data_IF_164317899887
#
_entry.id   IF_164317899887
#
_cell.length_a   1.000
_cell.length_b   1.000
_cell.length_c   1.000
_cell.angle_alpha   90.00
_cell.angle_beta   90.00
_cell.angle_gamma   90.00
#
_symmetry.space_group_name_H-M   'P 1'
#
loop_
_entity.id
_entity.type
_entity.pdbx_description
1 polymer ?
#
# COMPACT_ATOMS: atom_id res chain seq x y z
N UNK A 1 -1.06 -1.98 -8.47
CA UNK A 1 -2.03 -1.20 -9.64
C UNK A 1 -1.88 -2.40 -11.04
N UNK A 2 -0.77 -2.18 -12.09
CA UNK A 2 -0.88 -3.16 -13.16
C UNK A 2 -0.95 -4.39 -12.80
N UNK A 3 0.15 -5.38 -11.85
CA UNK A 3 -0.63 -6.63 -11.90
C UNK A 3 -2.06 -7.03 -11.79
N UNK A 4 -2.72 -6.03 -11.16
CA UNK A 4 -4.24 -6.38 -10.44
C UNK A 4 -5.13 -5.91 -11.85
N UNK A 5 -4.94 -5.09 -12.24
CA UNK A 5 -5.33 -5.12 -13.97
C UNK A 5 -5.30 -5.69 -14.83
N UNK A 6 -3.68 -6.59 -15.15
CA UNK A 6 -3.79 -7.75 -15.75
C UNK A 6 -4.48 -9.24 -15.57
N UNK A 7 -4.73 -9.56 -14.16
CA UNK A 7 -5.35 -10.23 -13.46
C UNK A 7 -6.88 -10.45 -13.83
N UNK A 8 -7.35 -9.11 -13.44
CA UNK A 8 -8.47 -8.71 -14.01
C UNK A 8 -8.88 -8.39 -15.64
N UNK A 9 -8.39 -7.89 -16.49
CA UNK A 9 -8.20 -8.01 -17.93
C UNK A 9 -8.87 -9.18 -18.56
N UNK A 10 -9.50 -9.13 -19.48
CA UNK A 10 -10.59 -10.05 -20.37
C UNK A 10 -11.07 -9.52 -21.64
N UNK A 11 -11.40 -9.88 -22.69
CA UNK A 11 -11.79 -8.82 -23.70
C UNK A 11 -13.35 -8.51 -23.55
N UNK A 12 -14.07 -9.19 -22.42
CA UNK A 12 -15.22 -8.18 -22.05
C UNK A 12 -15.47 -7.36 -20.79
N UNK A 13 -14.11 -6.95 -20.40
CA UNK A 13 -13.50 -5.87 -19.77
C UNK A 13 -13.43 -4.58 -20.11
N UNK A 14 -13.69 -3.65 -19.85
CA UNK A 14 -13.63 -2.65 -20.69
C UNK A 14 -12.36 -1.76 -19.61
N UNK A 15 -11.06 -1.67 -19.34
CA UNK A 15 -10.26 -0.88 -18.69
C UNK A 15 -9.84 0.25 -19.22
N UNK A 16 -10.25 1.33 -18.50
CA UNK A 16 -9.22 2.42 -19.03
C UNK A 16 -8.36 3.13 -17.28
N UNK A 17 -7.35 3.76 -18.11
CA UNK A 17 -6.35 3.97 -16.86
C UNK A 17 -5.81 5.58 -17.32
N UNK A 18 -5.89 6.35 -16.01
CA UNK A 18 -5.22 7.84 -16.32
C UNK A 18 -4.03 7.76 -15.66
N UNK A 19 -2.99 8.27 -16.20
CA UNK A 19 -1.41 7.90 -15.72
C UNK A 19 -0.72 9.66 -16.32
N UNK A 20 0.12 9.65 -15.27
CA UNK A 20 0.82 10.45 -15.42
C UNK A 20 2.48 10.38 -15.16
N UNK A 21 3.50 10.11 -15.39
CA UNK A 21 2.97 9.42 -17.45
C UNK A 21 2.67 7.84 -17.00
N UNK A 22 2.69 7.85 -18.39
CA UNK A 22 2.05 6.42 -18.48
C UNK A 22 3.71 5.31 -18.13
N UNK A 23 3.60 4.43 -17.18
CA UNK A 23 4.88 3.83 -17.08
C UNK A 23 4.83 3.05 -17.71
N UNK A 24 3.94 1.82 -18.63
CA UNK A 24 4.19 0.48 -19.29
C UNK A 24 3.05 0.44 -20.06
N UNK A 25 2.90 0.21 -21.27
CA UNK A 25 2.20 0.43 -22.45
C UNK A 25 1.84 -1.43 -22.08
N UNK A 26 0.51 -1.71 -22.30
CA UNK A 26 -0.20 -2.54 -22.06
C UNK A 26 -1.66 -2.39 -23.40
N UNK A 27 -1.80 -3.65 -23.93
CA UNK A 27 -2.61 -3.11 -25.41
C UNK A 27 -4.13 -3.36 -25.13
N UNK A 28 -4.16 -4.57 -23.87
CA UNK A 28 -5.93 -4.83 -23.29
C UNK A 28 -5.95 -3.40 -22.19
N UNK A 29 -5.40 -2.67 -22.35
CA UNK A 29 -6.13 -1.07 -21.65
C UNK A 29 -5.96 -0.14 -22.47
N UNK A 30 -6.92 1.07 -22.21
CA UNK A 30 -7.10 2.03 -22.95
C UNK A 30 -6.40 3.13 -21.65
N UNK A 31 -5.35 3.39 -22.12
CA UNK A 31 -4.30 4.24 -21.40
C UNK A 31 -4.33 5.93 -22.04
N UNK A 32 -4.49 6.80 -20.80
CA UNK A 32 -4.44 7.83 -21.25
C UNK A 32 -3.70 8.67 -20.14
N UNK A 33 -2.35 9.31 -21.00
CA UNK A 33 -1.89 10.05 -20.07
C UNK A 33 -2.31 11.57 -19.86
N UNK A 34 -2.12 12.19 -18.60
CA UNK A 34 -2.47 13.35 -18.11
C UNK A 34 -1.06 14.55 -18.62
N UNK A 35 -1.94 15.70 -19.52
CA UNK A 35 -1.13 16.34 -20.48
C UNK A 35 -1.60 18.19 -19.96
N UNK A 36 -0.71 18.44 -18.40
CA UNK A 36 -1.05 19.83 -17.76
C UNK A 36 -1.21 20.97 -18.80
N UNK A 37 -0.31 20.73 -19.61
CA UNK A 37 0.24 22.03 -20.53
C UNK A 37 -1.20 22.45 -21.22
N UNK A 38 -1.80 21.66 -21.77
CA UNK A 38 -3.00 21.78 -22.42
C UNK A 38 -4.63 21.14 -21.66
N UNK A 39 -4.34 21.18 -20.88
CA UNK A 39 -5.81 21.65 -19.46
C UNK A 39 -6.29 19.88 -19.63
N UNK A 40 -5.42 18.83 -19.88
CA UNK A 40 -6.15 17.63 -20.00
C UNK A 40 -5.19 17.06 -18.09
N UNK A 41 -6.04 17.18 -17.73
CA UNK A 41 -6.02 16.80 -15.75
C UNK A 41 -6.76 15.40 -15.52
N UNK A 42 -6.42 14.77 -14.24
CA UNK A 42 -6.56 13.64 -14.04
C UNK A 42 -8.57 14.30 -13.87
N UNK A 43 -8.85 14.96 -13.59
CA UNK A 43 -10.65 15.29 -12.92
C UNK A 43 -10.93 15.82 -14.11
N UNK A 44 -10.52 16.20 -15.76
CA UNK A 44 -10.91 16.36 -16.65
C UNK A 44 -11.10 15.15 -17.32
N UNK A 45 -10.09 14.19 -17.42
CA UNK A 45 -10.46 13.01 -18.33
C UNK A 45 -11.19 12.54 -17.36
N UNK A 46 -11.39 11.87 -16.01
CA UNK A 46 -12.70 11.25 -15.55
C UNK A 46 -14.04 11.47 -16.03
N UNK A 47 -14.00 12.71 -15.71
CA UNK A 47 -15.71 13.05 -16.39
C UNK A 47 -15.56 12.05 -17.60
N UNK A 48 -14.48 12.52 -18.61
CA UNK A 48 -14.99 12.33 -19.64
C UNK A 48 -15.43 10.68 -20.43
N UNK A 49 -14.27 9.94 -19.16
CA UNK A 49 -13.78 8.30 -19.09
C UNK A 49 -15.48 7.58 -19.29
N UNK A 50 -16.22 8.64 -18.20
CA UNK A 50 -17.95 7.98 -17.89
C UNK A 50 -18.91 7.84 -19.00
N UNK A 51 -18.50 8.22 -20.11
CA UNK A 51 -19.16 7.79 -21.36
C UNK A 51 -18.28 7.49 -21.90
N UNK A 52 -17.21 6.44 -21.77
CA UNK A 52 -16.98 5.56 -22.95
C UNK A 52 -16.84 4.22 -22.25
N UNK A 53 -18.10 3.79 -21.60
CA UNK A 53 -18.56 2.25 -20.93
C UNK A 53 -17.60 1.73 -20.31
N UNK A 54 -16.67 2.24 -19.54
CA UNK A 54 -15.97 1.62 -18.74
C UNK A 54 -16.11 0.74 -17.82
N UNK A 55 -15.73 -0.68 -17.23
CA UNK A 55 -15.46 -1.04 -16.18
C UNK A 55 -14.89 -1.05 -14.93
N UNK A 56 -13.75 -0.73 -15.39
CA UNK A 56 -12.61 -0.43 -14.38
C UNK A 56 -11.56 0.66 -14.67
N UNK A 57 -11.58 1.58 -13.66
CA UNK A 57 -11.06 2.96 -13.80
C UNK A 57 -10.10 2.56 -12.76
N UNK A 58 -8.88 2.81 -13.70
CA UNK A 58 -7.84 3.20 -12.63
C UNK A 58 -7.39 4.44 -13.04
N UNK A 59 -6.74 5.42 -11.84
CA UNK A 59 -6.69 7.13 -11.41
C UNK A 59 -4.95 6.37 -11.30
N UNK A 60 -3.96 7.13 -11.57
CA UNK A 60 -2.76 7.19 -11.08
C UNK A 60 -2.74 7.57 -9.78
N UNK A 61 -3.54 8.70 -9.96
CA UNK A 61 -3.10 8.92 -8.46
C UNK A 61 -4.13 10.42 -7.64
N UNK A 62 -4.38 10.42 -6.67
CA UNK A 62 -5.53 11.29 -6.52
C UNK A 62 -4.57 12.52 -5.37
N UNK A 63 -4.84 13.47 -5.73
CA UNK A 63 -3.56 14.58 -5.16
C UNK A 63 -4.97 15.40 -4.41
N UNK A 64 -5.99 15.66 -5.17
CA UNK A 64 -6.73 16.95 -4.60
C UNK A 64 -8.14 16.30 -4.61
N UNK A 65 -8.79 17.16 -3.79
CA UNK A 65 -10.41 17.38 -3.81
C UNK A 65 -11.22 16.89 -4.77
N UNK A 66 -10.89 17.35 -5.59
CA UNK A 66 -11.72 17.25 -7.62
C UNK A 66 -11.38 15.83 -7.70
N UNK A 67 -10.59 15.13 -7.91
CA UNK A 67 -9.43 14.35 -8.61
C UNK A 67 -10.58 13.00 -7.38
N UNK A 68 -10.38 13.22 -5.87
CA UNK A 68 -11.27 12.11 -5.06
C UNK A 68 -12.60 12.10 -5.53
N UNK A 69 -12.92 13.26 -5.55
CA UNK A 69 -14.44 13.17 -5.44
C UNK A 69 -15.07 12.79 -6.98
N UNK A 70 -14.32 13.23 -8.14
CA UNK A 70 -14.68 12.24 -9.48
C UNK A 70 -14.87 10.83 -9.30
N UNK A 71 -13.18 10.14 -8.63
CA UNK A 71 -13.46 8.77 -8.81
C UNK A 71 -14.40 8.34 -7.64
N UNK A 72 -14.98 8.83 -6.11
CA UNK A 72 -15.83 8.63 -5.76
C UNK A 72 -17.26 8.26 -6.60
N UNK A 73 -17.57 9.52 -7.32
CA UNK A 73 -18.91 9.66 -8.56
C UNK A 73 -18.67 8.16 -9.17
N UNK A 74 -17.60 7.82 -9.88
CA UNK A 74 -17.30 6.66 -10.49
C UNK A 74 -17.59 5.25 -9.93
N UNK A 75 -17.20 5.58 -8.45
CA UNK A 75 -17.44 3.81 -7.91
C UNK A 75 -18.31 3.95 -7.40
N UNK A 76 -19.52 5.04 -7.55
CA UNK A 76 -21.17 5.32 -6.85
C UNK A 76 -21.80 4.90 -7.83
N UNK A 77 -21.24 4.39 -8.86
CA UNK A 77 -22.00 4.59 -10.35
C UNK A 77 -21.92 3.16 -10.85
N UNK A 78 -21.17 2.36 -10.29
CA UNK A 78 -20.87 0.95 -10.37
C UNK A 78 -19.67 0.62 -10.73
N UNK A 79 -18.64 1.40 -11.23
CA UNK A 79 -17.53 1.00 -11.84
C UNK A 79 -16.63 0.89 -10.18
N UNK A 80 -15.77 -0.20 -10.64
CA UNK A 80 -14.71 -0.22 -9.75
C UNK A 80 -13.30 0.24 -10.30
N UNK A 81 -13.00 1.42 -9.05
CA UNK A 81 -11.92 2.60 -9.36
C UNK A 81 -11.03 2.05 -8.52
N UNK A 82 -9.91 1.87 -8.83
CA UNK A 82 -8.58 1.82 -8.59
C UNK A 82 -7.54 3.37 -8.45
N UNK A 83 -6.89 3.36 -6.95
CA UNK A 83 -6.06 4.37 -7.44
C UNK A 83 -4.91 4.42 -6.30
N UNK A 84 -4.07 5.39 -6.34
CA UNK A 84 -2.92 5.39 -5.10
C UNK A 84 -3.26 6.57 -4.71
N UNK A 85 -2.84 6.89 -3.53
CA UNK A 85 -2.60 7.76 -2.19
C UNK A 85 -1.18 7.66 -1.78
N UNK A 86 -0.56 8.91 -1.34
CA UNK A 86 0.80 8.73 -0.64
C UNK A 86 0.57 8.90 0.40
N UNK A 87 0.42 7.73 1.57
CA UNK A 87 0.35 7.77 3.08
C UNK A 87 1.08 6.74 3.42
N UNK A 88 1.65 6.32 4.87
CA UNK A 88 2.20 6.16 5.88
C UNK A 88 2.13 4.62 5.32
N UNK A 89 0.66 4.25 5.61
CA UNK A 89 -0.16 2.89 5.64
C UNK A 89 -1.59 2.92 5.64
N UNK A 90 -2.24 1.76 5.47
CA UNK A 90 -3.66 1.82 5.25
C UNK A 90 -4.85 2.49 6.01
N UNK A 91 -4.69 2.83 7.27
CA UNK A 91 -5.82 3.27 8.20
C UNK A 91 -5.39 5.21 7.56
N UNK A 92 -4.21 5.75 7.76
CA UNK A 92 -3.53 6.96 7.32
C UNK A 92 -4.29 7.13 5.70
N UNK A 93 -5.06 6.07 5.35
CA UNK A 93 -5.49 6.18 3.38
C UNK A 93 -6.78 6.92 4.27
N UNK A 94 -7.61 6.63 4.73
CA UNK A 94 -9.15 6.79 5.17
C UNK A 94 -9.39 8.15 5.91
N UNK A 95 -8.47 8.87 6.78
CA UNK A 95 -8.49 9.99 7.25
C UNK A 95 -7.39 10.80 6.02
N UNK A 96 -6.60 10.44 5.04
CA UNK A 96 -6.44 11.36 4.19
C UNK A 96 -7.19 11.55 2.96
N UNK A 97 -8.15 11.29 2.89
CA UNK A 97 -9.80 11.18 1.82
C UNK A 97 -10.05 12.07 2.87
N UNK A 98 -10.35 12.23 4.23
CA UNK A 98 -11.24 13.16 4.89
C UNK A 98 -10.72 14.55 4.80
N UNK A 99 -9.25 14.66 4.89
CA UNK A 99 -8.61 15.72 4.87
C UNK A 99 -8.26 16.46 3.27
N UNK A 100 -8.13 15.33 2.18
CA UNK A 100 -8.66 16.19 1.29
C UNK A 100 -10.27 16.86 0.88
N UNK A 101 -10.84 16.61 2.02
CA UNK A 101 -12.59 17.28 2.37
C UNK A 101 -13.50 16.21 1.41
N UNK A 102 -13.37 15.41 1.66
CA UNK A 102 -14.12 14.10 1.53
C UNK A 102 -15.32 13.99 2.43
N UNK A 103 -16.37 13.86 2.31
CA UNK A 103 -17.28 13.87 3.07
C UNK A 103 -17.00 12.44 4.01
N UNK A 104 -17.16 12.04 5.53
CA UNK A 104 -17.19 10.41 5.82
C UNK A 104 -18.46 9.77 5.12
N UNK A 105 -19.70 10.06 4.92
CA UNK A 105 -20.55 8.98 4.54
C UNK A 105 -19.93 8.15 2.78
N UNK A 106 -19.20 9.15 1.94
CA UNK A 106 -18.91 9.07 0.25
C UNK A 106 -17.68 7.98 0.73
N UNK A 107 -17.16 8.11 1.84
CA UNK A 107 -16.08 7.12 1.80
C UNK A 107 -16.32 5.85 2.08
N UNK A 108 -17.92 5.55 3.53
CA UNK A 108 -18.15 4.73 3.53
C UNK A 108 -19.28 4.36 2.81
N UNK A 109 -19.73 4.64 1.86
CA UNK A 109 -20.80 4.31 0.39
C UNK A 109 -19.57 3.65 -0.69
N UNK A 110 -18.68 3.81 -0.38
CA UNK A 110 -17.82 3.84 -1.93
C UNK A 110 -16.37 2.68 -1.84
N UNK A 111 -15.72 3.63 -0.66
CA UNK A 111 -14.19 2.63 0.00
C UNK A 111 -14.94 1.17 -0.02
N UNK A 112 -14.01 0.34 -0.75
CA UNK A 112 -13.99 -1.14 -0.45
C UNK A 112 -13.02 -1.56 0.17
N UNK A 113 -11.38 -1.12 0.43
CA UNK A 113 -10.47 -1.34 1.16
C UNK A 113 -9.16 -1.02 0.73
N UNK A 114 -7.78 -0.64 1.59
CA UNK A 114 -7.02 0.26 0.76
C UNK A 114 -5.82 -1.01 1.40
N UNK A 115 -5.18 -0.84 0.43
CA UNK A 115 -3.84 -1.83 0.71
C UNK A 115 -2.71 -0.79 0.58
N UNK A 116 -1.72 -0.87 1.69
CA UNK A 116 -0.66 -0.20 2.09
C UNK A 116 0.70 -1.25 1.69
N UNK A 117 1.41 -0.85 1.33
CA UNK A 117 2.58 -1.60 0.71
C UNK A 117 4.16 -1.28 1.05
N UNK A 118 5.39 -1.82 1.22
CA UNK A 118 6.93 -1.04 1.64
C UNK A 118 7.47 -2.62 0.70
N UNK A 119 8.93 -1.58 -0.18
CA UNK A 119 9.86 -2.99 -0.46
C UNK A 119 10.83 -3.00 0.86
N UNK A 120 11.66 -4.18 1.44
CA UNK A 120 12.12 -4.62 1.61
C UNK A 120 13.77 -5.25 0.56
N UNK A 121 14.67 -5.12 1.40
CA UNK A 121 15.25 -5.34 0.44
C UNK A 121 15.82 -7.41 1.18
N UNK A 122 16.38 -8.02 -0.21
CA UNK A 122 16.32 -9.17 0.64
C UNK A 122 17.61 -9.59 0.61
N UNK A 123 18.02 -10.46 1.35
CA UNK A 123 19.41 -10.80 1.83
C UNK A 123 20.04 -11.76 1.30
N UNK A 124 21.21 -11.23 0.06
CA UNK A 124 21.76 -11.53 -0.56
C UNK A 124 22.35 -13.07 -0.42
N UNK A 125 21.88 -14.23 -1.25
CA UNK A 125 21.78 -15.83 -0.83
C UNK A 125 23.18 -16.15 -0.98
N UNK A 126 24.42 -15.58 -1.76
CA UNK A 126 25.34 -15.73 -1.89
C UNK A 126 26.26 -15.37 -0.62
N UNK A 127 26.12 -14.84 0.20
CA UNK A 127 26.80 -14.45 1.26
C UNK A 127 26.12 -14.19 2.46
N UNK A 128 25.10 -15.17 2.50
CA UNK A 128 24.13 -15.11 3.91
C UNK A 128 24.74 -15.85 5.18
N UNK A 129 24.69 -15.26 6.14
CA UNK A 129 25.43 -15.67 7.05
C UNK A 129 24.27 -15.84 8.03
N UNK A 130 24.21 -16.08 9.48
CA UNK A 130 23.70 -16.45 10.22
C UNK A 130 24.16 -16.20 11.62
N UNK A 131 23.32 -14.95 12.25
CA UNK A 131 24.08 -14.77 13.73
C UNK A 131 22.87 -14.61 14.73
N UNK A 132 23.16 -14.67 16.55
CA UNK A 132 22.33 -14.51 17.16
C UNK A 132 22.00 -13.34 17.82
N UNK A 133 21.03 -13.18 18.28
CA UNK A 133 20.58 -11.75 18.90
C UNK A 133 19.53 -12.49 20.19
N UNK A 134 20.02 -11.53 21.57
CA UNK A 134 19.27 -11.62 22.51
C UNK A 134 17.56 -11.26 22.10
N UNK A 135 16.77 -11.86 22.92
CA UNK A 135 15.34 -11.46 23.07
C UNK A 135 15.20 -9.74 23.60
N UNK A 136 15.77 -9.70 25.02
CA UNK A 136 15.61 -8.20 24.91
C UNK A 136 16.26 -7.42 24.01
N UNK A 137 17.51 -7.70 23.51
CA UNK A 137 17.92 -6.58 22.17
C UNK A 137 16.92 -6.52 21.11
N UNK A 138 16.01 -7.35 20.62
CA UNK A 138 15.60 -7.09 19.76
C UNK A 138 13.83 -6.36 20.09
N UNK A 139 13.43 -6.43 21.20
CA UNK A 139 12.16 -5.81 22.16
C UNK A 139 13.07 -4.53 22.62
N UNK A 140 13.79 -4.25 22.35
CA UNK A 140 14.48 -2.55 22.69
C UNK A 140 14.58 -2.24 21.20
N UNK A 141 14.49 -2.94 20.29
CA UNK A 141 13.87 -2.67 19.17
C UNK A 141 12.99 -2.45 18.34
N UNK A 142 11.74 -2.51 19.28
CA UNK A 142 10.31 -2.67 18.97
C UNK A 142 10.15 -3.37 18.10
N UNK A 143 10.59 -5.28 17.80
CA UNK A 143 10.70 -6.05 17.36
C UNK A 143 10.34 -7.24 18.33
N UNK A 144 8.80 -7.42 18.02
CA UNK A 144 8.06 -8.43 18.84
C UNK A 144 8.74 -9.70 17.89
N UNK A 145 9.22 -10.88 19.19
CA UNK A 145 9.59 -12.21 18.87
C UNK A 145 8.97 -13.62 19.64
N UNK A 146 8.90 -14.24 19.11
CA UNK A 146 8.07 -15.38 19.69
C UNK A 146 9.28 -15.96 20.96
N UNK A 147 8.36 -17.58 22.07
CA UNK A 147 9.02 -17.77 22.81
C UNK A 147 10.93 -17.91 22.28
N UNK A 148 11.49 -18.22 23.49
CA UNK A 148 13.14 -18.04 23.39
C UNK A 148 13.99 -16.79 24.46
N UNK A 149 15.03 -16.80 24.61
CA UNK A 149 16.23 -16.22 25.21
C UNK A 149 16.79 -15.42 24.01
N UNK A 150 16.98 -16.29 23.40
CA UNK A 150 17.59 -15.78 21.63
C UNK A 150 16.85 -16.31 20.52
N UNK A 151 17.07 -15.26 19.25
CA UNK A 151 16.78 -15.52 18.28
C UNK A 151 17.98 -15.98 17.28
N UNK A 152 17.91 -16.99 15.84
CA UNK A 152 18.59 -16.88 14.67
C UNK A 152 18.35 -16.17 13.95
N UNK A 153 18.96 -15.10 13.75
CA UNK A 153 18.96 -13.52 12.66
C UNK A 153 20.01 -14.10 11.65
N UNK A 154 19.81 -13.54 10.52
CA UNK A 154 19.98 -14.04 9.11
C UNK A 154 21.05 -12.58 8.77
N UNK A 155 21.95 -12.17 8.01
CA UNK A 155 22.48 -10.81 7.26
C UNK A 155 23.46 -11.40 6.10
N UNK A 156 23.65 -10.04 5.32
CA UNK A 156 24.68 -10.35 4.18
C UNK A 156 26.05 -10.03 4.04
N UNK A 157 27.10 -10.55 4.31
CA UNK A 157 28.38 -10.60 5.04
C UNK A 157 28.90 -9.39 3.73
N UNK A 158 28.32 -9.29 2.34
CA UNK A 158 28.57 -8.67 1.13
C UNK A 158 29.76 -9.58 0.36
N UNK A 159 28.96 -9.82 -1.05
CA UNK A 159 30.35 -10.14 -2.10
C UNK A 159 30.30 -9.70 -3.50
N UNK A 160 30.72 -10.05 -4.41
CA UNK A 160 31.05 -9.09 -5.85
C UNK A 160 29.44 -9.52 -6.17
N UNK A 161 28.38 -10.95 -6.35
CA UNK A 161 27.36 -10.54 -6.40
C UNK A 161 26.22 -9.72 -5.85
N UNK A 162 26.95 -9.07 -4.75
CA UNK A 162 25.37 -8.15 -4.12
C UNK A 162 26.16 -7.04 -4.27
N UNK A 163 27.87 -6.82 -4.81
CA UNK A 163 28.73 -5.35 -4.83
C UNK A 163 28.71 -5.07 -3.44
N UNK A 164 29.01 -5.91 -2.38
CA UNK A 164 29.88 -5.77 -0.85
C UNK A 164 28.43 -5.14 -0.57
N UNK A 165 27.18 -4.74 -0.56
CA UNK A 165 25.64 -4.72 -0.34
C UNK A 165 25.03 -5.38 0.90
N UNK A 166 25.74 -6.90 0.52
CA UNK A 166 24.57 -8.08 1.35
C UNK A 166 23.21 -7.56 1.55
N UNK A 167 22.84 -7.32 -0.22
CA UNK A 167 21.62 -7.23 -0.51
C UNK A 167 21.38 -8.08 -1.94
N UNK A 168 20.62 -8.74 -2.28
CA UNK A 168 20.46 -9.12 -3.45
C UNK A 168 19.04 -9.02 -4.14
N UNK A 169 18.11 -8.35 -4.94
CA UNK A 169 17.11 -7.99 -4.98
C UNK A 169 15.87 -7.83 -3.92
N UNK A 170 14.77 -7.76 -3.93
CA UNK A 170 13.54 -6.84 -2.83
C UNK A 170 12.59 -7.64 -2.69
N UNK A 171 11.42 -7.70 -2.04
CA UNK A 171 10.44 -8.27 -1.46
C UNK A 171 9.53 -7.29 -1.06
N UNK A 172 8.26 -7.29 -1.47
CA UNK A 172 7.05 -6.69 -0.90
C UNK A 172 6.62 -7.23 0.74
N UNK A 173 6.15 -6.73 1.92
CA UNK A 173 5.34 -6.36 2.45
C UNK A 173 3.77 -5.86 2.26
N UNK A 174 2.77 -6.10 2.53
CA UNK A 174 1.43 -5.75 2.24
C UNK A 174 0.79 -5.45 3.85
N UNK A 175 0.30 -4.74 4.02
CA UNK A 175 -0.89 -4.04 4.99
C UNK A 175 -2.29 -4.00 4.31
N UNK A 176 -3.61 -5.08 4.39
CA UNK A 176 -4.79 -4.79 3.66
C UNK A 176 -5.35 -4.99 4.45
N UNK A 177 -6.29 -3.40 4.43
CA UNK A 177 -7.35 -2.98 5.01
C UNK A 177 -8.84 -3.04 4.50
N UNK A 178 -9.24 -4.40 4.38
CA UNK A 178 -10.81 -4.20 4.36
C UNK A 178 -11.57 -3.42 4.92
N UNK A 179 -12.64 -3.04 4.21
CA UNK A 179 -13.44 -1.91 4.77
C UNK A 179 -14.77 -2.17 5.20
N UNK A 180 -14.87 -3.09 6.45
CA UNK A 180 -15.79 -3.36 7.00
C UNK A 180 -16.50 -2.81 7.05
N UNK A 181 -17.77 -3.25 7.98
CA UNK A 181 -19.28 -2.38 8.20
C UNK A 181 -18.43 -1.62 9.26
N UNK A 182 -17.47 -2.48 10.61
CA UNK A 182 -17.17 -1.70 11.42
C UNK A 182 -15.88 -0.62 11.67
N UNK A 183 -15.39 -0.74 10.34
CA UNK A 183 -14.56 -0.28 9.80
C UNK A 183 -15.44 1.32 9.53
N UNK A 184 -16.43 1.10 9.15
CA UNK A 184 -17.30 2.50 8.31
C UNK A 184 -17.84 3.31 9.75
N UNK A 185 -18.03 2.49 10.79
CA UNK A 185 -18.83 3.07 11.85
C UNK A 185 -18.04 4.10 12.42
N UNK A 186 -16.95 3.39 12.51
CA UNK A 186 -15.31 4.66 13.34
C UNK A 186 -15.14 5.74 12.35
N UNK A 187 -15.29 5.37 10.77
CA UNK A 187 -15.27 6.36 10.15
C UNK A 187 -15.72 7.57 10.34
N UNK A 188 -15.78 8.43 11.19
CA UNK A 188 -16.12 9.76 10.75
C UNK A 188 -15.44 11.09 10.84
N UNK A 189 -15.89 12.17 10.84
CA UNK A 189 -14.76 13.57 10.92
C UNK A 189 -13.94 13.47 11.91
N UNK A 190 -13.04 14.02 11.98
CA UNK A 190 -11.71 14.33 12.79
C UNK A 190 -11.07 13.12 12.87
N UNK A 191 -11.49 11.49 12.69
CA UNK A 191 -11.35 10.51 13.47
C UNK A 191 -9.81 10.22 12.59
N UNK A 192 -9.58 9.82 14.40
CA UNK A 192 -7.72 9.33 13.86
C UNK A 192 -7.50 8.03 13.64
N UNK A 193 -6.34 8.23 12.78
CA UNK A 193 -5.94 6.81 12.23
C UNK A 193 -5.47 5.37 13.09
N UNK A 194 -4.84 5.71 14.40
CA UNK A 194 -4.83 5.00 15.46
C UNK A 194 -6.25 4.42 15.90
N UNK A 195 -7.75 4.59 15.94
CA UNK A 195 -8.72 4.42 15.96
C UNK A 195 -9.33 3.10 14.63
N UNK A 196 -9.00 3.97 13.76
CA UNK A 196 -9.24 2.66 12.53
C UNK A 196 -8.30 1.22 12.62
N UNK A 197 -7.21 1.90 12.73
CA UNK A 197 -5.93 0.52 13.24
C UNK A 197 -6.22 -0.49 13.91
N UNK A 198 -6.35 0.37 15.24
CA UNK A 198 -6.77 -0.65 16.08
C UNK A 198 -8.02 -1.18 15.89
N UNK A 199 -8.94 -1.07 15.45
CA UNK A 199 -10.38 -2.18 14.80
C UNK A 199 -10.13 -2.71 14.08
N UNK A 200 -9.15 -2.54 12.61
CA UNK A 200 -8.45 -3.42 11.70
C UNK A 200 -8.03 -4.32 12.17
N UNK A 201 -7.15 -4.49 13.53
CA UNK A 201 -6.14 -5.34 13.97
C UNK A 201 -6.77 -5.92 15.29
N UNK A 202 -7.76 -5.78 15.50
CA UNK A 202 -8.58 -6.52 16.41
C UNK A 202 -9.84 -7.39 15.25
N UNK A 203 -9.82 -7.01 13.58
CA UNK A 203 -10.28 -7.61 12.82
C UNK A 203 -9.57 -8.87 12.45
N UNK A 204 -8.00 -8.77 12.38
CA UNK A 204 -6.94 -9.35 11.92
C UNK A 204 -6.26 -8.84 10.91
N UNK A 205 -6.27 -7.77 10.89
CA UNK A 205 -5.12 -6.68 9.56
C UNK A 205 -4.03 -7.15 10.34
N UNK A 206 -2.89 -7.64 9.56
CA UNK A 206 -1.44 -7.82 9.75
C UNK A 206 -0.56 -6.48 8.88
N UNK A 207 -0.42 -5.67 9.86
CA UNK A 207 0.34 -4.41 9.50
C UNK A 207 1.76 -4.84 9.12
N UNK A 208 2.49 -3.76 8.59
CA UNK A 208 3.39 -3.26 7.72
C UNK A 208 4.70 -4.46 8.71
N UNK A 209 4.93 -3.69 10.07
CA UNK A 209 6.07 -4.42 10.99
C UNK A 209 5.84 -5.49 11.18
N UNK A 210 4.64 -6.17 11.49
CA UNK A 210 4.13 -7.68 11.63
C UNK A 210 5.04 -8.40 10.32
N UNK A 211 4.58 -7.78 9.40
CA UNK A 211 4.59 -8.41 8.07
C UNK A 211 6.32 -8.71 7.38
N UNK A 212 6.52 -6.88 8.11
CA UNK A 212 8.15 -7.16 8.22
C UNK A 212 9.23 -8.10 8.71
N UNK A 213 8.41 -8.30 10.40
CA UNK A 213 9.17 -9.08 11.29
C UNK A 213 8.93 -10.68 10.58
N UNK A 214 7.58 -11.17 10.24
CA UNK A 214 7.80 -12.40 9.98
C UNK A 214 8.93 -12.67 8.71
N UNK A 215 8.93 -11.55 7.68
CA UNK A 215 10.04 -12.02 6.65
C UNK A 215 11.79 -11.65 7.32
N UNK A 216 11.69 -11.16 8.60
CA UNK A 216 13.39 -11.07 8.76
C UNK A 216 13.02 -12.75 9.85
N UNK A 217 12.39 -13.38 10.04
CA UNK A 217 12.31 -14.55 11.23
C UNK A 217 12.38 -15.48 9.96
N UNK A 218 12.12 -15.58 9.02
CA UNK A 218 12.45 -16.16 7.76
C UNK A 218 13.25 -16.10 7.02
N UNK A 219 14.37 -15.14 7.67
CA UNK A 219 15.87 -14.75 7.21
C UNK A 219 15.78 -14.56 5.73
N UNK A 220 14.87 -13.49 5.32
CA UNK A 220 14.64 -12.62 3.57
C UNK A 220 14.97 -11.68 4.03
N UNK A 221 15.07 -10.84 5.15
CA UNK A 221 15.55 -9.51 5.02
C UNK A 221 16.39 -9.63 6.59
N UNK A 222 16.84 -8.46 6.75
CA UNK A 222 17.78 -8.05 8.07
C UNK A 222 16.65 -6.86 9.37
N UNK A 223 17.01 -7.24 10.39
CA UNK A 223 16.11 -6.35 11.23
C UNK A 223 16.17 -4.88 10.94
N UNK A 224 17.99 -4.52 10.92
CA UNK A 224 17.62 -2.98 10.49
C UNK A 224 16.91 -2.61 9.00
N UNK A 225 16.31 -3.51 8.21
CA UNK A 225 15.94 -2.91 7.11
C UNK A 225 14.63 -3.27 7.38
N UNK A 226 14.02 -3.85 8.84
CA UNK A 226 12.59 -4.04 9.22
C UNK A 226 12.80 -2.54 9.82
N UNK A 227 13.65 -2.05 10.62
CA UNK A 227 13.43 -0.70 11.32
C UNK A 227 13.52 0.07 10.09
N UNK A 228 14.38 0.19 8.88
CA UNK A 228 14.38 1.12 7.93
C UNK A 228 12.70 1.37 7.70
N UNK A 229 12.45 0.43 7.30
CA UNK A 229 10.92 0.19 6.25
C UNK A 229 10.01 0.56 7.25
N UNK A 230 9.99 0.33 8.48
CA UNK A 230 8.58 0.46 9.52
C UNK A 230 8.65 1.67 10.81
N UNK A 231 9.76 2.54 10.68
CA UNK A 231 10.12 3.62 11.78
C UNK A 231 9.29 4.38 12.27
N UNK A 232 8.15 4.75 11.03
CA UNK A 232 6.58 5.19 10.97
C UNK A 232 6.01 4.58 11.93
N UNK A 233 5.62 3.56 11.77
CA UNK A 233 4.33 2.77 12.58
C UNK A 233 5.27 2.35 14.11
N UNK A 234 6.19 2.92 14.93
CA UNK A 234 6.94 2.43 15.92
C UNK A 234 6.38 4.09 16.79
N UNK A 235 6.35 5.23 16.28
CA UNK A 235 5.98 6.24 16.60
C UNK A 235 4.79 6.64 17.07
N UNK A 236 3.85 5.62 16.10
CA UNK A 236 2.19 5.81 16.45
C UNK A 236 1.52 5.26 17.56
N UNK A 237 2.48 4.00 18.14
CA UNK A 237 2.20 2.88 18.80
C UNK A 237 2.52 3.39 20.68
N UNK A 238 3.41 4.29 20.59
CA UNK A 238 4.00 4.79 21.99
C UNK A 238 3.01 5.47 22.73
#
# INVERSE_FOLDING_TARGET
>A
LYSTLRYLSSPEINITTIEDPIEMVYEEFNQIAVQPVVGITFSSILRNILRQDPDIIMVGEIRDKETAENAVQASLTGHLVLSTLHTNDAPSSVTRLLDLGLPAFLIQASLVGVVAQRLLRKICPYCKESFTMSREELEALGIQVGEGKTVRLHRGAGCLKCRGTGFHGRTGIFEVLPFSETIKEVTKEGVKPEEIRSQALNEGMVDLRQNAVKKLLEGKTTYEEVLRVTWADSVSSG
#
